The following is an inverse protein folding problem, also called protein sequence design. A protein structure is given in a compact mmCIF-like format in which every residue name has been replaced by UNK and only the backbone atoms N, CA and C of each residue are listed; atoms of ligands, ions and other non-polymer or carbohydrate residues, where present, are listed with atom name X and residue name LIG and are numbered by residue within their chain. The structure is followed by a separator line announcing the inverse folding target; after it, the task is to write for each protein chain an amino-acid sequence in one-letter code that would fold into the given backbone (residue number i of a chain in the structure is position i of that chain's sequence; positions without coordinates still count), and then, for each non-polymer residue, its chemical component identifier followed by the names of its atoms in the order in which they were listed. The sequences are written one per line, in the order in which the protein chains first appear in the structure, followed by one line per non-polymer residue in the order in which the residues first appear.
data_IF_653107112063
#
_entry.id   IF_653107112063
#
_cell.length_a   1.000
_cell.length_b   1.000
_cell.length_c   1.000
_cell.angle_alpha   90.00
_cell.angle_beta   90.00
_cell.angle_gamma   90.00
#
_symmetry.space_group_name_H-M   'P 1'
#
loop_
_entity.id
_entity.type
_entity.pdbx_description
1 polymer ?
#
# COMPACT_ATOMS: atom_id res chain seq x y z
N UNK A 1 -2.17 -32.64 16.86
CA UNK A 1 -3.19 -31.72 18.02
C UNK A 1 -2.57 -31.21 18.95
N UNK A 2 -1.03 -31.45 19.50
CA UNK A 2 0.18 -30.86 20.11
C UNK A 2 0.63 -29.65 19.16
N UNK A 3 0.94 -29.54 18.18
CA UNK A 3 1.63 -28.64 16.90
C UNK A 3 0.36 -27.13 16.68
N UNK A 4 -1.04 -27.96 16.49
CA UNK A 4 -1.76 -27.24 16.22
C UNK A 4 -1.99 -26.18 17.20
N UNK A 5 -2.40 -26.44 18.67
CA UNK A 5 -2.25 -26.10 19.89
C UNK A 5 -1.45 -24.80 19.98
N UNK A 6 0.06 -25.12 20.02
CA UNK A 6 1.11 -24.19 20.05
C UNK A 6 1.35 -23.39 18.85
N UNK A 7 0.93 -23.59 17.75
CA UNK A 7 0.62 -22.31 16.57
C UNK A 7 -0.18 -21.69 16.97
N UNK A 8 -1.27 -21.60 17.27
CA UNK A 8 -2.47 -20.98 17.88
C UNK A 8 -2.04 -20.24 18.64
N UNK A 9 -1.57 -20.89 19.59
CA UNK A 9 -1.20 -19.50 20.60
C UNK A 9 0.20 -18.75 20.54
N UNK A 10 0.94 -19.01 19.62
CA UNK A 10 2.10 -18.07 19.07
C UNK A 10 1.72 -17.02 18.53
N UNK A 11 0.76 -17.88 17.72
CA UNK A 11 -0.28 -16.50 16.79
C UNK A 11 -0.73 -15.29 16.97
N UNK A 12 -1.63 -15.69 18.56
CA UNK A 12 -2.43 -15.08 19.36
C UNK A 12 -1.73 -13.93 20.17
N UNK A 13 -0.70 -14.79 20.80
CA UNK A 13 0.76 -13.81 21.07
C UNK A 13 1.12 -13.39 20.75
N UNK A 14 1.57 -13.21 19.54
CA UNK A 14 2.10 -12.08 18.98
C UNK A 14 1.38 -11.26 18.27
N UNK A 15 -0.21 -11.73 17.97
CA UNK A 15 -1.21 -10.11 17.52
C UNK A 15 -1.40 -9.31 18.65
N UNK A 16 -1.01 -10.12 20.05
CA UNK A 16 -1.58 -8.94 21.13
C UNK A 16 -0.45 -8.35 21.06
N UNK A 17 1.09 -8.46 21.27
CA UNK A 17 2.24 -7.73 21.24
C UNK A 17 1.64 -6.43 20.07
N UNK A 18 1.50 -7.09 18.85
CA UNK A 18 1.68 -5.95 18.04
C UNK A 18 0.59 -4.90 18.24
N UNK A 19 -0.90 -5.61 18.54
CA UNK A 19 -1.93 -4.65 19.03
C UNK A 19 -1.75 -3.84 19.94
N UNK A 20 -0.70 -4.29 21.21
CA UNK A 20 -0.87 -3.25 22.20
C UNK A 20 0.26 -2.49 21.69
N UNK A 21 1.81 -2.55 21.21
CA UNK A 21 2.49 -1.68 20.61
C UNK A 21 1.58 -1.00 19.81
N UNK A 22 0.86 -1.12 19.29
CA UNK A 22 -0.03 0.42 17.89
C UNK A 22 -1.30 0.82 19.01
N UNK A 23 -1.54 0.22 20.08
CA UNK A 23 -2.24 0.56 20.67
C UNK A 23 -1.76 2.21 21.92
N UNK A 24 -0.44 1.92 22.17
CA UNK A 24 0.78 2.82 22.90
C UNK A 24 1.05 4.18 21.72
N UNK A 25 1.45 3.31 20.65
CA UNK A 25 1.50 4.48 19.67
C UNK A 25 0.52 5.50 19.37
N UNK A 26 -0.44 5.33 18.62
CA UNK A 26 -1.72 6.13 18.74
C UNK A 26 -1.81 6.93 20.23
N UNK A 27 -1.86 6.36 21.30
CA UNK A 27 -2.16 7.43 22.46
C UNK A 27 -0.99 8.72 22.71
N UNK A 28 0.41 8.20 22.00
CA UNK A 28 1.96 9.13 22.40
C UNK A 28 1.28 9.89 21.10
N UNK A 29 0.80 9.50 19.55
CA UNK A 29 0.39 10.28 19.34
C UNK A 29 -0.99 11.61 19.13
N UNK A 30 -1.66 10.96 19.72
CA UNK A 30 -3.10 11.47 19.93
C UNK A 30 -2.51 12.58 21.19
N UNK A 31 -2.19 12.10 22.08
CA UNK A 31 -0.95 13.17 23.13
C UNK A 31 -0.75 14.07 23.05
N UNK A 32 0.41 14.29 22.01
CA UNK A 32 1.22 14.70 21.72
C UNK A 32 0.70 15.95 20.16
N UNK A 33 -0.24 15.35 19.46
CA UNK A 33 -1.22 16.41 18.82
C UNK A 33 -1.91 17.14 19.63
N UNK A 34 -2.59 17.07 20.31
CA UNK A 34 -3.59 17.71 21.43
C UNK A 34 -2.75 18.61 22.21
N UNK A 35 -1.73 18.56 22.64
CA UNK A 35 -0.64 19.29 23.49
C UNK A 35 -0.21 20.22 21.92
N UNK A 36 0.19 20.03 21.08
CA UNK A 36 0.85 20.89 20.05
C UNK A 36 -0.73 22.03 19.22
N UNK A 37 -1.31 21.34 19.13
CA UNK A 37 -2.30 22.04 18.48
C UNK A 37 -3.27 23.29 19.41
N UNK A 38 -2.91 22.70 21.18
CA UNK A 38 -3.69 23.71 21.75
C UNK A 38 -2.48 25.07 22.40
N UNK A 39 -1.50 24.32 22.04
CA UNK A 39 -0.70 25.71 21.76
C UNK A 39 -0.41 26.44 20.98
N UNK A 40 -0.90 25.64 19.57
CA UNK A 40 -0.87 26.82 18.50
C UNK A 40 -2.29 27.68 18.64
N UNK A 41 -3.05 27.15 19.17
CA UNK A 41 -4.48 27.88 19.31
C UNK A 41 -4.52 28.76 20.63
N UNK A 42 -3.71 28.82 21.68
CA UNK A 42 -3.53 30.04 22.48
C UNK A 42 -2.50 30.46 22.23
N UNK A 43 -1.62 30.68 21.58
CA UNK A 43 -1.17 31.59 20.90
C UNK A 43 -1.47 32.90 20.20
N UNK A 44 -2.58 32.60 19.56
CA UNK A 44 -3.22 33.94 18.61
C UNK A 44 -3.79 34.71 19.61
N UNK A 45 -3.90 34.46 21.47
CA UNK A 45 -4.64 35.35 21.96
C UNK A 45 -3.65 36.59 23.04
N UNK A 46 -2.37 36.17 22.78
CA UNK A 46 -1.44 37.11 23.53
C UNK A 46 0.12 37.69 22.30
N UNK A 47 0.28 39.16 22.88
CA UNK A 47 1.57 39.79 22.14
C UNK A 47 2.90 39.04 22.21
N UNK A 48 2.85 38.06 21.42
CA UNK A 48 4.36 37.42 21.14
C UNK A 48 4.52 36.98 19.84
N UNK A 49 4.14 38.82 18.67
CA UNK A 49 4.58 38.41 17.22
C UNK A 49 5.95 37.68 16.92
N UNK A 50 7.02 37.27 17.69
CA UNK A 50 8.40 37.00 17.13
C UNK A 50 8.70 35.35 17.72
N UNK A 51 7.29 34.98 18.30
CA UNK A 51 7.68 33.24 17.95
C UNK A 51 7.92 32.78 16.71
N UNK A 52 9.33 33.05 15.86
CA UNK A 52 9.63 32.22 14.53
C UNK A 52 8.44 30.79 14.55
N UNK A 53 7.38 31.09 13.66
CA UNK A 53 6.19 30.18 13.32
C UNK A 53 7.08 28.93 13.26
N UNK A 54 7.07 27.72 13.92
CA UNK A 54 8.00 26.94 13.69
C UNK A 54 7.81 25.32 13.69
N UNK A 55 7.51 24.51 12.65
CA UNK A 55 7.59 23.49 12.42
C UNK A 55 5.95 23.02 11.97
N UNK A 56 5.08 22.30 12.06
CA UNK A 56 4.25 21.92 10.62
C UNK A 56 3.07 23.11 10.73
N UNK A 57 2.72 24.22 11.32
CA UNK A 57 1.92 25.28 11.51
C UNK A 57 2.57 25.66 10.20
N UNK A 58 3.74 26.29 9.87
CA UNK A 58 4.65 27.08 8.87
C UNK A 58 4.09 27.10 7.84
N UNK A 59 4.73 25.50 7.34
CA UNK A 59 4.42 25.11 5.81
C UNK A 59 2.98 24.82 5.41
N UNK A 60 1.99 25.60 6.11
CA UNK A 60 0.47 25.26 5.83
C UNK A 60 -0.01 25.90 4.18
N UNK A 61 1.09 26.67 3.71
CA UNK A 61 1.07 27.23 2.35
C UNK A 61 1.73 26.50 1.47
N UNK A 62 2.19 25.32 1.78
CA UNK A 62 2.85 24.49 0.97
C UNK A 62 2.45 22.76 0.96
N UNK A 63 1.81 22.63 1.60
CA UNK A 63 1.55 21.19 2.25
C UNK A 63 1.13 20.62 0.83
N UNK A 64 -0.25 21.41 0.42
CA UNK A 64 -0.77 20.76 -0.58
C UNK A 64 -0.64 21.33 -2.17
N UNK A 65 0.84 21.41 -2.43
CA UNK A 65 1.43 21.37 -3.84
C UNK A 65 1.27 19.76 -4.24
N UNK A 66 0.94 20.21 -5.78
CA UNK A 66 0.76 18.82 -6.37
C UNK A 66 2.05 18.25 -6.39
N UNK A 67 2.12 16.68 -6.22
CA UNK A 67 3.21 16.19 -6.05
C UNK A 67 3.94 15.94 -7.38
N UNK A 68 5.29 16.44 -7.36
CA UNK A 68 6.10 15.48 -8.81
C UNK A 68 5.61 13.98 -9.72
N UNK A 69 5.35 14.39 -10.43
CA UNK A 69 4.77 13.23 -11.61
C UNK A 69 3.23 12.88 -11.17
N UNK A 70 2.66 13.78 -10.62
CA UNK A 70 1.13 13.50 -10.46
C UNK A 70 0.17 12.69 -11.24
N UNK A 71 0.97 12.09 -12.45
CA UNK A 71 -0.08 11.42 -13.21
C UNK A 71 0.13 9.69 -12.89
N UNK A 72 1.47 9.82 -12.90
CA UNK A 72 1.90 8.39 -12.16
C UNK A 72 1.55 7.91 -10.44
N UNK A 73 2.01 8.71 -9.85
CA UNK A 73 1.10 8.96 -8.57
C UNK A 73 -0.20 8.66 -8.37
N UNK A 74 -1.14 9.30 -9.27
CA UNK A 74 -2.30 8.78 -9.16
C UNK A 74 -2.60 7.13 -9.77
N UNK A 75 -2.02 7.29 -11.05
CA UNK A 75 -2.09 5.81 -11.46
C UNK A 75 -1.28 4.49 -10.47
N UNK A 76 -0.59 4.96 -9.31
CA UNK A 76 -0.21 3.87 -8.73
C UNK A 76 -0.66 4.20 -7.38
N UNK A 77 -1.76 4.73 -6.55
CA UNK A 77 -2.51 4.82 -5.58
C UNK A 77 -3.79 4.13 -6.37
N UNK A 78 -4.01 4.19 -7.44
CA UNK A 78 -5.46 3.99 -7.94
C UNK A 78 -5.05 2.26 -8.26
N UNK A 79 -4.08 1.56 -8.69
CA UNK A 79 -4.00 0.39 -8.88
C UNK A 79 -3.82 -0.37 -7.00
N UNK A 80 -3.34 0.71 -6.52
CA UNK A 80 -2.72 0.23 -5.04
C UNK A 80 -4.62 0.04 -4.35
N UNK A 81 -5.38 1.13 -4.68
CA UNK A 81 -6.98 0.95 -4.41
C UNK A 81 -7.65 -0.46 -4.68
N UNK A 82 -7.67 -0.85 -6.05
CA UNK A 82 -7.77 -1.57 -6.65
C UNK A 82 -7.43 -3.29 -5.90
N UNK A 83 -5.88 -3.30 -5.91
CA UNK A 83 -5.46 -4.30 -5.09
C UNK A 83 -5.87 -3.97 -3.71
N UNK A 84 -6.13 -3.41 -2.92
CA UNK A 84 -6.61 -3.62 -1.06
C UNK A 84 -8.10 -3.76 -1.37
N UNK A 85 -9.11 -3.16 -2.16
CA UNK A 85 -10.34 -4.15 -2.34
C UNK A 85 -10.53 -5.02 -2.47
N UNK A 86 -9.44 -5.78 -3.59
CA UNK A 86 -9.50 -7.01 -4.26
C UNK A 86 -8.82 -8.19 -2.85
N UNK A 87 -7.72 -7.46 -1.96
CA UNK A 87 -7.77 -8.65 -1.05
C UNK A 87 -8.76 -8.37 0.24
N UNK A 88 -9.01 -7.40 0.41
CA UNK A 88 -9.91 -7.41 1.86
C UNK A 88 -11.65 -8.08 1.22
N UNK A 89 -11.85 -7.96 0.32
CA UNK A 89 -12.75 -8.96 -0.36
C UNK A 89 -12.71 -10.35 0.19
N UNK A 90 -11.51 -10.45 -1.16
CA UNK A 90 -11.10 -12.08 -1.13
C UNK A 90 -10.88 -12.62 0.16
N UNK A 91 -10.14 -12.15 1.52
CA UNK A 91 -10.22 -12.89 2.68
C UNK A 91 -10.98 -12.41 3.67
N UNK A 92 -12.01 -11.76 3.55
CA UNK A 92 -13.35 -11.77 3.85
C UNK A 92 -14.41 -12.59 3.83
N UNK A 93 -14.35 -12.90 2.42
CA UNK A 93 -15.09 -14.49 1.89
C UNK A 93 -14.50 -15.62 1.98
N UNK A 94 -13.29 -15.22 2.05
CA UNK A 94 -12.55 -17.05 2.14
C UNK A 94 -12.17 -17.43 4.10
N UNK A 95 -12.49 -16.06 5.11
CA UNK A 95 -12.68 -15.89 6.59
C UNK A 95 -14.24 -16.89 6.43
N UNK A 96 -15.16 -16.64 5.70
CA UNK A 96 -16.65 -17.24 5.99
C UNK A 96 -16.37 -18.60 4.90
N UNK A 97 -15.58 -19.15 4.66
CA UNK A 97 -15.37 -20.71 4.35
C UNK A 97 -16.20 -20.87 2.75
N UNK A 98 -16.00 -19.93 2.62
CA UNK A 98 -17.14 -19.81 1.22
C UNK A 98 -16.35 -19.88 -0.11
N UNK A 99 -14.72 -19.77 0.44
CA UNK A 99 -13.55 -20.41 -0.56
C UNK A 99 -12.85 -21.36 -0.05
N UNK A 100 -13.38 -22.78 0.08
CA UNK A 100 -12.56 -23.97 0.61
C UNK A 100 -11.09 -24.00 -0.21
N UNK A 101 -10.39 -24.27 0.70
CA UNK A 101 -8.70 -24.69 0.17
C UNK A 101 -9.27 -26.13 -0.58
N UNK A 102 -9.56 -26.86 -0.70
CA UNK A 102 -10.15 -28.32 -1.39
C UNK A 102 -10.58 -27.61 -3.08
N UNK A 103 -10.95 -26.29 -3.15
CA UNK A 103 -11.53 -26.06 -4.70
C UNK A 103 -10.33 -25.72 -5.17
N UNK A 104 -9.07 -26.25 -5.76
CA UNK A 104 -7.97 -25.75 -6.21
C UNK A 104 -8.25 -24.75 -7.51
N UNK A 105 -7.86 -23.26 -7.49
CA UNK A 105 -8.13 -22.43 -8.34
C UNK A 105 -9.32 -21.16 -7.64
N UNK A 106 -10.23 -21.59 -7.07
CA UNK A 106 -11.12 -21.10 -6.83
C UNK A 106 -11.04 -20.14 -6.14
N UNK A 107 -10.04 -19.63 -4.90
CA UNK A 107 -9.67 -18.77 -4.70
C UNK A 107 -8.97 -17.42 -5.63
N UNK A 108 -8.15 -18.00 -6.57
CA UNK A 108 -7.56 -17.25 -7.60
C UNK A 108 -8.38 -16.83 -8.41
N UNK A 109 -9.28 -17.29 -9.00
CA UNK A 109 -10.70 -17.10 -9.85
C UNK A 109 -11.22 -15.87 -9.20
N UNK A 110 -11.59 -15.78 -7.94
CA UNK A 110 -12.59 -14.92 -7.08
C UNK A 110 -11.79 -13.83 -7.05
N UNK A 111 -10.57 -14.19 -6.53
CA UNK A 111 -9.57 -12.53 -6.49
C UNK A 111 -9.22 -12.01 -7.91
N UNK A 112 -8.84 -12.95 -9.13
CA UNK A 112 -9.49 -11.87 -10.39
C UNK A 112 -10.78 -11.65 -10.94
N UNK A 113 -11.85 -12.03 -10.25
CA UNK A 113 -13.23 -11.69 -10.56
C UNK A 113 -13.04 -10.19 -10.09
N UNK A 114 -12.69 -10.06 -8.31
CA UNK A 114 -13.04 -8.98 -8.26
C UNK A 114 -11.84 -7.88 -8.11
N UNK A 115 -10.74 -8.06 -8.31
CA UNK A 115 -9.72 -7.26 -9.18
C UNK A 115 -10.09 -6.53 -10.71
N UNK A 116 -11.23 -7.10 -11.66
CA UNK A 116 -11.77 -6.43 -12.54
C UNK A 116 -12.82 -5.75 -12.08
N UNK A 117 -13.41 -5.84 -11.17
CA UNK A 117 -14.26 -5.25 -10.91
C UNK A 117 -14.31 -4.27 -10.37
N UNK A 118 -13.24 -4.13 -9.19
CA UNK A 118 -12.76 -2.55 -8.39
C UNK A 118 -11.61 -2.15 -9.45
N UNK A 119 -11.58 -2.72 -10.99
CA UNK A 119 -11.02 -1.30 -11.33
C UNK A 119 -12.10 -0.01 -11.63
N UNK A 120 -13.30 -0.10 -11.71
CA UNK A 120 -14.27 0.99 -11.39
C UNK A 120 -14.00 1.76 -10.37
N UNK A 121 -13.67 1.01 -9.41
CA UNK A 121 -13.48 2.02 -8.25
C UNK A 121 -11.67 2.64 -8.41
N UNK A 122 -10.53 2.12 -8.62
CA UNK A 122 -9.41 2.46 -8.93
C UNK A 122 -9.48 3.51 -10.27
N UNK A 123 -10.39 3.16 -11.15
CA UNK A 123 -10.29 4.52 -11.80
C UNK A 123 -10.94 6.18 -11.50
N UNK A 124 -11.92 5.52 -10.76
CA UNK A 124 -12.68 7.11 -9.84
C UNK A 124 -11.76 7.67 -9.02
N UNK A 125 -10.92 6.75 -8.04
CA UNK A 125 -10.59 7.20 -6.77
C UNK A 125 -9.02 8.02 -7.71
N UNK A 126 -8.78 7.13 -8.87
CA UNK A 126 -7.09 8.10 -9.60
C UNK A 126 -7.80 9.41 -10.17
N UNK A 127 -9.26 9.56 -11.08
CA UNK A 127 -8.80 10.47 -11.77
C UNK A 127 -9.32 11.44 -10.67
N UNK A 128 -10.35 11.11 -9.32
CA UNK A 128 -10.54 12.39 -8.22
C UNK A 128 -9.44 13.06 -7.82
N UNK A 129 -8.31 12.21 -7.78
CA UNK A 129 -7.05 12.92 -7.03
C UNK A 129 -6.39 13.52 -8.39
N UNK A 130 -6.58 12.99 -9.41
CA UNK A 130 -5.88 13.77 -10.39
C UNK A 130 -6.49 15.10 -10.95
N UNK A 131 -7.81 15.29 -10.79
CA UNK A 131 -8.21 16.51 -11.03
C UNK A 131 -8.18 17.66 -9.49
N UNK A 132 -7.87 16.94 -8.55
CA UNK A 132 -7.14 17.40 -7.04
C UNK A 132 -6.14 18.55 -7.38
N UNK A 133 -5.04 17.43 -8.25
CA UNK A 133 -4.01 18.21 -8.71
C UNK A 133 -3.84 19.05 -10.06
N UNK A 134 -5.11 19.42 -10.02
CA UNK A 134 -5.18 20.42 -11.29
C UNK A 134 -5.07 20.20 -12.32
N UNK A 135 -4.70 18.68 -13.03
CA UNK A 135 -4.67 17.65 -13.70
C UNK A 135 -5.63 17.65 -14.88
N UNK A 136 -5.15 18.15 -16.22
CA UNK A 136 -6.50 17.87 -17.12
C UNK A 136 -6.11 16.77 -18.11
N UNK A 137 -5.15 16.05 -18.14
CA UNK A 137 -5.03 14.59 -19.19
C UNK A 137 -5.70 13.26 -18.82
N UNK A 138 -6.78 13.58 -18.24
CA UNK A 138 -7.60 12.23 -17.29
C UNK A 138 -7.47 11.20 -17.96
N UNK A 139 -7.59 10.87 -19.36
CA UNK A 139 -7.69 9.98 -20.23
C UNK A 139 -6.39 9.01 -20.43
N UNK A 140 -5.59 9.89 -20.30
CA UNK A 140 -3.95 9.41 -20.27
C UNK A 140 -3.59 8.88 -18.77
N UNK A 141 -4.36 9.66 -18.06
CA UNK A 141 -4.11 9.05 -16.21
C UNK A 141 -4.72 7.96 -16.18
N UNK A 142 -5.92 7.29 -16.88
CA UNK A 142 -6.64 6.71 -16.44
C UNK A 142 -6.50 5.31 -17.13
N UNK A 143 -5.91 5.54 -18.14
CA UNK A 143 -4.89 4.22 -19.38
C UNK A 143 -3.58 3.74 -18.37
N UNK A 144 -2.78 4.84 -17.47
CA UNK A 144 -2.09 4.50 -16.62
C UNK A 144 -2.05 3.59 -15.58
N UNK A 145 -3.78 4.21 -15.19
CA UNK A 145 -4.41 3.14 -14.41
C UNK A 145 -4.65 1.74 -14.64
N UNK A 146 -4.88 1.74 -15.62
CA UNK A 146 -5.41 0.62 -15.90
C UNK A 146 -4.12 -0.32 -16.46
N UNK A 147 -3.18 0.02 -16.98
CA UNK A 147 -1.90 -0.90 -17.59
C UNK A 147 -0.71 -0.84 -16.51
N UNK A 148 -0.77 -0.41 -15.54
CA UNK A 148 0.94 -0.14 -15.14
C UNK A 148 0.98 -1.63 -14.51
N UNK A 149 -0.10 -1.70 -13.14
CA UNK A 149 -0.08 -2.94 -12.97
C UNK A 149 -0.31 -4.25 -13.11
N UNK A 150 -1.24 -4.74 -14.28
CA UNK A 150 -1.67 -5.71 -15.00
C UNK A 150 -0.57 -5.80 -16.33
N UNK A 151 0.39 -5.08 -16.57
CA UNK A 151 1.24 -4.91 -17.64
C UNK A 151 2.14 -5.54 -16.90
N UNK A 152 3.08 -5.27 -15.77
CA UNK A 152 4.07 -5.68 -14.89
C UNK A 152 3.91 -7.56 -14.35
N UNK A 153 2.30 -7.61 -14.12
CA UNK A 153 1.85 -9.19 -13.93
C UNK A 153 2.14 -9.88 -15.02
N UNK A 154 1.42 -9.56 -16.37
CA UNK A 154 1.72 -10.30 -17.52
C UNK A 154 2.75 -10.65 -18.18
N UNK A 155 3.53 -9.40 -18.35
CA UNK A 155 4.87 -9.33 -18.93
C UNK A 155 5.95 -10.12 -18.05
N UNK A 156 5.97 -10.77 -16.83
CA UNK A 156 6.27 -11.56 -15.96
C UNK A 156 6.15 -13.00 -15.93
N UNK A 157 4.76 -13.14 -16.24
CA UNK A 157 3.66 -14.30 -16.66
C UNK A 157 4.24 -14.60 -18.03
N UNK A 158 4.26 -14.13 -18.98
CA UNK A 158 4.75 -14.24 -20.21
C UNK A 158 5.96 -14.80 -20.22
N UNK A 159 6.78 -13.92 -20.04
CA UNK A 159 8.30 -14.43 -20.02
C UNK A 159 8.35 -15.68 -19.02
N UNK A 160 8.00 -15.71 -17.44
CA UNK A 160 8.41 -16.84 -17.06
C UNK A 160 7.57 -18.12 -18.00
N UNK A 161 6.24 -17.75 -18.20
CA UNK A 161 5.64 -19.16 -19.58
C UNK A 161 6.28 -19.53 -20.58
N UNK A 162 7.49 -18.35 -21.36
CA UNK A 162 8.15 -19.54 -22.10
C UNK A 162 9.54 -20.40 -21.81
N UNK A 163 9.84 -19.97 -20.95
CA UNK A 163 10.89 -20.92 -20.01
C UNK A 163 10.40 -22.25 -19.76
N UNK A 164 9.08 -22.67 -19.05
CA UNK A 164 8.21 -23.40 -18.72
C UNK A 164 7.73 -24.37 -20.08
N UNK A 165 7.66 -23.84 -21.19
CA UNK A 165 7.08 -24.79 -22.53
C UNK A 165 8.83 -24.76 -22.90
N UNK A 166 9.83 -24.24 -22.69
CA UNK A 166 10.91 -24.36 -23.86
C UNK A 166 11.61 -25.89 -23.00
N UNK A 167 10.93 -26.30 -21.50
CA UNK A 167 11.21 -27.26 -20.60
C UNK A 167 10.47 -28.04 -21.15
N UNK A 168 9.08 -28.33 -21.86
CA UNK A 168 8.21 -29.31 -22.12
C UNK A 168 7.92 -29.35 -20.95
N UNK A 169 7.11 -28.70 -19.84
CA UNK A 169 6.51 -28.96 -18.42
C UNK A 169 5.06 -28.72 -18.47
N UNK A 170 4.13 -29.98 -18.26
CA UNK A 170 2.97 -29.62 -17.76
C UNK A 170 1.95 -28.72 -17.29
N UNK A 171 3.34 -27.70 -16.66
CA UNK A 171 2.96 -26.78 -16.11
C UNK A 171 2.92 -25.32 -17.18
N UNK A 172 2.81 -25.25 -17.82
CA UNK A 172 2.77 -24.41 -18.95
C UNK A 172 1.55 -23.90 -19.78
N UNK A 173 1.41 -22.71 -19.00
CA UNK A 173 -0.10 -22.22 -19.21
C UNK A 173 -0.25 -22.41 -20.83
N UNK A 174 -1.64 -22.80 -21.12
CA UNK A 174 -1.77 -22.65 -22.46
C UNK A 174 -1.98 -21.43 -23.20
N UNK A 175 -1.80 -21.26 -24.79
CA UNK A 175 -2.30 -19.83 -25.31
C UNK A 175 -3.40 -19.74 -25.32
N UNK A 176 -4.51 -20.43 -25.38
CA UNK A 176 -5.99 -20.24 -25.20
C UNK A 176 -5.96 -19.25 -23.55
N UNK A 177 -5.64 -19.81 -22.54
CA UNK A 177 -5.47 -18.92 -21.11
C UNK A 177 -4.97 -17.75 -21.29
N UNK A 178 -4.00 -17.30 -21.44
CA UNK A 178 -2.82 -16.23 -21.99
C UNK A 178 -3.70 -14.99 -22.90
N UNK A 179 -4.59 -15.76 -23.77
CA UNK A 179 -5.34 -14.87 -24.65
C UNK A 179 -6.71 -14.52 -23.63
N UNK A 180 -7.45 -14.81 -23.33
CA UNK A 180 -8.32 -15.22 -22.10
C UNK A 180 -8.36 -14.05 -21.22
N UNK A 181 -6.99 -13.68 -20.53
CA UNK A 181 -6.39 -13.06 -19.73
C UNK A 181 -6.19 -11.83 -20.26
N UNK A 182 -5.73 -11.62 -21.54
CA UNK A 182 -5.50 -10.62 -22.08
C UNK A 182 -6.70 -9.69 -22.39
N UNK A 183 -7.71 -10.86 -22.67
CA UNK A 183 -9.30 -10.06 -23.31
C UNK A 183 -9.73 -9.35 -22.02
N UNK A 184 -9.81 -10.20 -21.28
CA UNK A 184 -9.80 -9.98 -19.98
C UNK A 184 -9.86 -8.07 -19.65
N UNK A 185 -8.51 -8.38 -19.30
CA UNK A 185 -7.91 -6.93 -19.27
C UNK A 185 -8.53 -6.11 -20.33
N UNK A 186 -8.32 -6.06 -21.79
CA UNK A 186 -8.42 -5.24 -22.72
C UNK A 186 -9.62 -4.97 -22.72
N UNK A 187 -10.73 -6.38 -23.03
CA UNK A 187 -11.90 -6.07 -23.27
C UNK A 187 -13.22 -5.41 -22.10
N UNK A 188 -12.34 -5.88 -20.82
CA UNK A 188 -13.44 -5.66 -19.42
C UNK A 188 -12.50 -4.75 -18.52
N UNK A 189 -11.51 -5.03 -18.18
CA UNK A 189 -10.96 -4.42 -17.04
C UNK A 189 -10.41 -3.20 -17.39
N UNK A 190 -10.10 -2.93 -18.07
CA UNK A 190 -9.86 -1.20 -19.03
C UNK A 190 -10.91 -0.66 -19.20
N UNK A 191 -12.23 -0.93 -19.82
CA UNK A 191 -13.33 -0.04 -20.19
C UNK A 191 -14.12 0.41 -18.47
N UNK A 192 -13.80 -0.73 -17.91
CA UNK A 192 -14.60 -0.43 -16.13
C UNK A 192 -13.38 0.87 -15.47
N UNK A 193 -12.52 0.65 -15.46
CA UNK A 193 -11.49 2.19 -15.53
C UNK A 193 -11.71 3.11 -15.86
N UNK A 194 -11.81 2.96 -17.26
CA UNK A 194 -12.17 4.13 -18.06
C UNK A 194 -13.89 4.75 -17.64
N UNK A 195 -14.30 3.80 -17.50
CA UNK A 195 -15.87 3.83 -16.69
C UNK A 195 -15.88 4.64 -15.50
N UNK A 196 -15.23 3.97 -14.27
CA UNK A 196 -14.83 4.79 -13.43
C UNK A 196 -14.29 6.38 -13.36
N UNK A 197 -13.13 6.49 -13.96
CA UNK A 197 -12.71 7.33 -13.99
C UNK A 197 -13.41 8.82 -15.06
N UNK A 198 -14.32 8.29 -15.59
CA UNK A 198 -15.07 9.63 -16.13
C UNK A 198 -16.03 9.98 -15.35
N UNK A 199 -16.65 8.97 -14.45
CA UNK A 199 -17.91 9.34 -13.04
C UNK A 199 -16.54 10.37 -12.07
N UNK A 200 -15.49 9.71 -11.72
CA UNK A 200 -14.60 10.41 -11.26
C UNK A 200 -13.77 11.99 -11.45
N UNK A 201 -13.56 12.06 -12.69
CA UNK A 201 -13.61 13.38 -13.58
C UNK A 201 -14.30 14.83 -13.15
N UNK A 202 -15.81 14.25 -13.64
CA UNK A 202 -16.70 14.68 -13.19
C UNK A 202 -17.24 15.39 -12.06
N UNK A 203 -17.02 14.26 -11.00
CA UNK A 203 -16.99 14.86 -9.61
C UNK A 203 -15.90 16.28 -9.44
N UNK A 204 -16.50 17.21 -8.51
CA UNK A 204 -15.71 18.63 -8.29
C UNK A 204 -14.51 18.19 -7.42
N UNK A 205 -13.20 18.74 -7.37
CA UNK A 205 -12.52 18.28 -7.03
C UNK A 205 -12.85 18.28 -5.62
N UNK A 206 -11.28 17.84 -4.48
CA UNK A 206 -11.35 17.76 -3.19
C UNK A 206 -11.52 18.95 -2.86
N UNK A 207 -12.14 19.40 -2.07
CA UNK A 207 -11.62 20.56 -1.03
C UNK A 207 -10.64 20.79 -0.42
N UNK A 208 -9.21 21.71 -0.54
CA UNK A 208 -8.07 21.67 0.21
C UNK A 208 -8.30 22.37 1.31
N UNK A 209 -8.10 22.24 3.05
CA UNK A 209 -8.56 22.97 3.76
C UNK A 209 -7.64 24.64 3.68
N UNK A 210 -6.76 23.96 2.86
CA UNK A 210 -5.81 26.01 3.21
C UNK A 210 -5.39 25.84 1.34
N UNK A 211 -5.01 26.91 0.89
CA UNK A 211 -4.74 27.69 -0.22
C UNK A 211 -3.16 27.56 -0.31
N UNK A 212 -2.35 27.28 -1.29
CA UNK A 212 -1.28 27.06 -1.92
C UNK A 212 -0.92 28.39 -1.98
N UNK A 213 0.67 28.98 -1.52
CA UNK A 213 1.18 30.04 -2.06
C UNK A 213 2.14 29.79 -3.54
N UNK A 214 2.22 30.99 -4.11
CA UNK A 214 2.78 30.80 -5.34
C UNK A 214 3.98 30.56 -5.58
N UNK A 215 4.58 30.76 -4.50
CA UNK A 215 6.39 30.71 -4.54
C UNK A 215 6.97 29.39 -3.36
N UNK A 216 7.64 28.75 -3.86
CA UNK A 216 7.53 27.22 -2.85
C UNK A 216 8.39 27.88 -1.66
N UNK A 217 8.53 27.75 -0.53
CA UNK A 217 9.67 27.79 0.16
C UNK A 217 10.59 26.98 0.04
N UNK A 218 11.57 27.34 0.64
CA UNK A 218 13.22 26.51 1.01
C UNK A 218 12.82 25.34 1.60
N UNK A 219 13.04 24.09 1.75
CA UNK A 219 12.93 23.42 2.92
C UNK A 219 14.36 23.15 3.44
N UNK A 220 14.44 23.37 4.67
CA UNK A 220 15.91 23.41 5.43
C UNK A 220 16.27 21.63 5.43
N UNK A 221 17.80 22.14 5.65
CA UNK A 221 18.29 20.44 5.83
C UNK A 221 17.93 19.41 6.54
N UNK A 222 17.52 18.39 5.90
CA UNK A 222 17.18 17.13 7.06
C UNK A 222 18.04 17.06 8.28
N UNK A 223 17.55 16.43 9.31
CA UNK A 223 18.33 15.14 9.84
C UNK A 223 18.41 13.71 9.09
N UNK A 224 19.83 13.55 9.49
CA UNK A 224 20.42 12.34 8.84
C UNK A 224 19.31 11.15 8.76
N UNK A 225 18.56 10.91 9.97
CA UNK A 225 17.54 9.84 10.35
C UNK A 225 15.98 10.10 9.55
N UNK A 226 15.98 11.32 8.71
CA UNK A 226 15.06 11.59 8.35
C UNK A 226 15.08 11.60 6.83
N UNK A 227 16.37 10.98 6.25
CA UNK A 227 16.66 10.84 4.98
C UNK A 227 15.93 10.13 4.31
N UNK A 228 14.99 9.81 2.75
CA UNK A 228 13.99 8.58 2.50
C UNK A 228 14.21 7.67 2.52
N UNK A 229 15.37 6.95 2.42
CA UNK A 229 15.67 5.87 2.78
C UNK A 229 15.78 5.39 4.06
N UNK A 230 16.38 6.12 4.80
CA UNK A 230 16.55 5.90 6.26
C UNK A 230 15.58 5.46 7.54
N UNK A 231 14.52 6.85 6.45
CA UNK A 231 13.07 6.69 7.10
C UNK A 231 12.13 5.61 6.44
N UNK A 232 12.34 5.20 5.40
CA UNK A 232 11.48 4.07 4.65
C UNK A 232 11.71 2.82 5.08
N UNK A 233 13.26 2.38 5.12
CA UNK A 233 13.35 0.91 6.34
C UNK A 233 13.21 1.16 7.63
N UNK A 234 13.55 1.98 8.59
CA UNK A 234 13.43 2.23 10.22
C UNK A 234 11.62 2.10 10.37
N UNK A 235 10.48 2.99 9.12
CA UNK A 235 9.41 2.60 9.12
C UNK A 235 8.88 1.05 9.02
N UNK A 236 9.45 0.08 7.92
CA UNK A 236 8.88 -0.84 7.46
C UNK A 236 9.23 -1.88 8.64
N UNK A 237 9.72 -1.60 9.60
CA UNK A 237 10.08 -2.84 9.99
C UNK A 237 8.78 -3.31 11.23
N UNK A 238 8.07 -2.41 11.71
CA UNK A 238 6.77 -2.75 12.19
C UNK A 238 6.07 -3.07 11.60
N UNK A 239 5.35 -2.74 10.13
CA UNK A 239 4.05 -3.80 9.60
C UNK A 239 4.59 -4.96 9.33
N UNK A 240 6.55 -5.18 8.97
CA UNK A 240 6.78 -6.62 8.55
C UNK A 240 6.49 -7.61 9.90
N UNK A 241 6.93 -7.13 10.80
CA UNK A 241 6.94 -7.39 12.12
C UNK A 241 5.33 -7.94 12.37
N UNK A 242 4.31 -7.11 12.16
CA UNK A 242 3.10 -7.74 11.89
C UNK A 242 2.71 -8.79 11.12
N UNK A 243 3.22 -9.09 9.79
CA UNK A 243 3.05 -10.23 9.04
C UNK A 243 4.23 -11.31 9.09
N UNK A 244 5.14 -10.99 9.62
CA UNK A 244 6.03 -12.05 9.25
C UNK A 244 6.13 -13.59 9.83
N UNK A 245 5.39 -13.89 10.93
CA UNK A 245 4.51 -15.15 11.31
C UNK A 245 3.92 -16.06 9.94
N UNK A 246 2.97 -15.27 9.59
CA UNK A 246 2.06 -15.29 8.11
C UNK A 246 2.70 -15.81 7.08
N UNK A 247 3.56 -14.62 7.04
CA UNK A 247 4.49 -14.80 5.57
C UNK A 247 4.62 -16.36 5.67
N UNK A 248 5.65 -16.74 6.40
CA UNK A 248 6.48 -17.95 6.79
C UNK A 248 5.33 -18.62 6.58
N UNK A 249 3.82 -18.73 6.79
CA UNK A 249 2.95 -20.30 6.28
C UNK A 249 2.50 -19.38 5.23
N UNK A 250 2.69 -18.61 4.13
CA UNK A 250 1.87 -18.19 3.05
C UNK A 250 3.37 -18.91 2.06
N UNK A 251 4.54 -18.76 2.53
CA UNK A 251 5.77 -19.79 1.86
C UNK A 251 5.66 -20.87 1.59
N UNK A 252 5.47 -21.61 3.03
CA UNK A 252 5.56 -22.73 3.03
C UNK A 252 4.50 -23.32 2.55
N UNK A 253 3.19 -22.55 2.29
CA UNK A 253 1.72 -23.46 1.61
C UNK A 253 1.83 -23.34 0.00
N UNK A 254 2.19 -22.10 -0.56
CA UNK A 254 2.52 -21.56 -1.99
C UNK A 254 3.81 -22.29 -2.54
N UNK A 255 5.05 -22.72 -1.65
CA UNK A 255 6.45 -23.59 -2.00
C UNK A 255 6.21 -24.99 -1.83
N UNK A 256 6.07 -25.36 -0.66
CA UNK A 256 5.92 -26.64 -0.06
C UNK A 256 4.56 -27.64 -0.68
N UNK A 257 3.52 -26.22 -1.83
CA UNK A 257 2.51 -27.22 -1.74
C UNK A 257 1.09 -27.64 -0.30
N UNK A 258 1.68 -27.19 0.99
CA UNK A 258 0.96 -27.15 1.62
C UNK A 258 -0.42 -26.28 2.17
N UNK A 259 -1.89 -27.00 2.40
CA UNK A 259 -2.95 -26.51 2.49
C UNK A 259 -2.46 -25.24 3.88
N UNK A 260 -3.33 -23.46 3.38
CA UNK A 260 -3.24 -23.09 4.21
C UNK A 260 -4.65 -22.99 5.08
N UNK A 261 -4.93 -23.41 5.93
CA UNK A 261 -6.59 -23.74 6.91
C UNK A 261 -6.99 -22.33 8.14
N UNK A 262 -6.06 -21.60 7.52
CA UNK A 262 -6.65 -20.39 8.90
C UNK A 262 -7.34 -19.02 8.67
N UNK A 263 -7.55 -18.98 7.31
CA UNK A 263 -8.06 -17.45 6.88
C UNK A 263 -8.80 -17.01 7.66
N UNK A 264 -9.45 -17.12 8.82
CA UNK A 264 -10.24 -16.03 9.63
C UNK A 264 -8.53 -15.32 10.19
N UNK A 265 -7.67 -15.82 10.65
CA UNK A 265 -6.23 -15.38 11.26
C UNK A 265 -5.59 -14.26 10.28
N UNK A 266 -5.60 -14.95 9.10
CA UNK A 266 -4.98 -14.02 7.77
C UNK A 266 -5.69 -12.61 8.08
N UNK A 267 -6.66 -12.61 7.67
CA UNK A 267 -7.95 -11.62 7.70
C UNK A 267 -7.79 -10.45 9.13
N UNK A 268 -7.44 -11.16 10.15
CA UNK A 268 -6.99 -10.33 11.24
C UNK A 268 -5.52 -10.15 11.21
N UNK A 269 -4.70 -10.73 10.64
CA UNK A 269 -3.35 -10.02 10.62
C UNK A 269 -3.41 -9.07 9.68
N UNK A 270 -4.10 -9.18 8.37
CA UNK A 270 -4.68 -7.98 7.57
C UNK A 270 -5.02 -6.56 7.83
N UNK A 271 -5.97 -6.83 8.92
CA UNK A 271 -6.43 -5.48 9.37
C UNK A 271 -5.39 -4.79 10.45
N UNK A 272 -4.18 -6.02 11.27
CA UNK A 272 -3.24 -5.15 12.08
C UNK A 272 -2.27 -4.77 10.82
N UNK A 273 -2.18 -5.52 9.71
CA UNK A 273 -1.12 -4.88 9.05
C UNK A 273 -1.94 -3.32 8.49
N UNK A 274 -2.53 -3.36 8.11
CA UNK A 274 -3.99 -2.00 7.71
C UNK A 274 -3.42 -0.64 9.27
N UNK A 275 -3.53 -0.90 10.11
CA UNK A 275 -3.13 -0.32 11.23
C UNK A 275 -2.15 0.05 11.04
N UNK A 276 -1.19 -1.20 11.15
CA UNK A 276 0.37 -0.74 11.28
C UNK A 276 0.87 0.18 10.42
N UNK A 277 0.73 -0.14 8.92
CA UNK A 277 0.71 0.89 8.06
C UNK A 277 0.48 2.27 8.15
N UNK A 278 -1.31 2.21 8.50
CA UNK A 278 -1.77 3.66 8.53
C UNK A 278 -0.83 4.55 9.84
N UNK A 279 -0.59 4.01 10.51
CA UNK A 279 0.06 4.44 11.99
C UNK A 279 1.75 5.12 11.43
N UNK A 280 2.55 4.14 11.34
CA UNK A 280 3.77 4.72 10.82
C UNK A 280 3.68 5.42 10.08
N UNK A 281 2.91 5.89 8.90
CA UNK A 281 2.64 6.67 7.49
C UNK A 281 2.16 7.65 8.88
N UNK A 282 1.32 8.31 9.31
CA UNK A 282 1.06 9.39 9.94
C UNK A 282 2.33 9.82 10.98
N UNK A 283 2.45 9.08 11.86
CA UNK A 283 3.97 9.49 12.22
C UNK A 283 5.06 9.79 11.54
N UNK A 284 5.42 9.23 10.94
CA UNK A 284 6.47 9.52 9.79
C UNK A 284 6.08 11.17 9.17
N UNK A 285 5.00 11.10 8.42
CA UNK A 285 4.41 12.00 7.87
C UNK A 285 4.45 13.23 8.87
N UNK A 286 3.90 13.13 9.93
CA UNK A 286 4.02 14.07 11.17
C UNK A 286 5.28 14.83 11.42
N UNK A 287 6.40 13.74 11.79
CA UNK A 287 7.61 13.95 11.81
C UNK A 287 8.50 15.06 10.57
N UNK A 288 8.08 14.79 9.80
CA UNK A 288 8.62 15.44 7.93
C UNK A 288 7.88 16.57 8.44
N UNK A 289 6.94 16.66 9.17
CA UNK A 289 6.17 18.17 8.47
C UNK A 289 7.11 19.12 9.78
N UNK A 290 7.33 18.09 10.58
CA UNK A 290 7.86 19.10 12.09
C UNK A 290 9.21 19.41 12.07
N UNK A 291 10.20 18.72 10.88
CA UNK A 291 11.13 19.04 10.11
C UNK A 291 11.09 20.06 8.98
N UNK A 292 9.42 20.69 8.70
CA UNK A 292 9.49 22.06 7.20
C UNK A 292 9.27 21.15 6.02
N UNK A 293 9.24 20.06 6.04
CA UNK A 293 9.62 19.13 4.94
C UNK A 293 7.91 19.17 4.35
N UNK A 294 7.58 19.70 2.87
CA UNK A 294 6.24 19.54 2.94
C UNK A 294 6.22 18.41 1.47
N UNK A 295 7.28 17.74 1.36
CA UNK A 295 7.08 16.77 0.07
C UNK A 295 6.22 15.53 0.70
N UNK A 296 5.85 15.42 1.45
CA UNK A 296 4.87 14.40 2.12
C UNK A 296 4.47 13.15 1.54
N UNK A 297 3.53 13.75 -0.31
CA UNK A 297 2.83 12.84 -1.01
C UNK A 297 3.53 11.36 -1.49
N UNK A 298 4.55 11.14 -1.88
CA UNK A 298 5.78 10.36 -2.33
C UNK A 298 5.74 9.59 -1.17
N UNK A 299 6.48 10.44 0.04
CA UNK A 299 7.13 10.08 1.21
C UNK A 299 6.39 8.90 1.83
N UNK A 300 4.96 9.57 2.18
CA UNK A 300 3.90 8.75 2.73
C UNK A 300 3.37 7.53 2.12
N UNK A 301 3.84 6.80 0.71
CA UNK A 301 3.58 6.25 0.28
C UNK A 301 5.03 5.30 0.41
N UNK A 302 6.20 5.53 0.48
CA UNK A 302 7.26 5.11 0.38
C UNK A 302 7.80 4.30 1.89
N UNK A 303 7.45 5.30 2.61
CA UNK A 303 7.61 4.82 3.90
C UNK A 303 7.39 3.68 4.23
N UNK A 304 5.39 3.79 4.12
CA UNK A 304 4.51 2.67 4.60
C UNK A 304 4.57 1.27 3.49
N UNK A 305 5.09 1.62 2.38
CA UNK A 305 5.69 0.28 1.55
C UNK A 305 7.19 -0.37 1.76
N UNK A 306 7.82 0.42 2.63
CA UNK A 306 8.79 0.04 3.26
C UNK A 306 9.10 -1.59 3.82
N UNK A 307 8.05 -1.61 4.22
CA UNK A 307 7.30 -3.20 4.71
C UNK A 307 8.01 -4.13 3.40
N UNK A 308 7.94 -4.34 2.34
CA UNK A 308 8.21 -5.14 0.85
C UNK A 308 9.70 -5.05 0.86
N UNK A 309 10.35 -4.22 1.07
CA UNK A 309 12.05 -4.76 1.07
C UNK A 309 12.35 -5.48 2.29
N UNK A 310 11.71 -5.70 3.39
CA UNK A 310 12.23 -6.87 4.31
C UNK A 310 11.40 -8.62 3.79
N UNK A 311 10.28 -8.08 2.93
CA UNK A 311 9.62 -9.50 2.66
C UNK A 311 10.10 -10.00 1.09
N UNK A 312 10.94 -9.01 0.52
CA UNK A 312 12.05 -9.43 -0.17
C UNK A 312 13.15 -10.22 0.49
N UNK A 313 13.91 -9.40 1.22
CA UNK A 313 15.06 -10.04 2.20
C UNK A 313 14.66 -11.51 2.49
N UNK A 314 13.68 -11.78 3.07
CA UNK A 314 12.82 -13.06 4.11
C UNK A 314 12.68 -13.83 2.83
N UNK A 315 12.13 -13.50 1.22
CA UNK A 315 12.20 -14.25 0.36
C UNK A 315 13.31 -14.74 -0.07
N UNK A 316 14.52 -14.29 -0.18
CA UNK A 316 15.86 -14.47 -0.50
C UNK A 316 16.31 -15.54 0.91
N UNK A 317 15.98 -15.18 1.98
CA UNK A 317 16.82 -16.29 3.15
C UNK A 317 15.53 -17.54 3.25
N UNK A 318 14.43 -17.53 2.42
CA UNK A 318 13.68 -18.58 2.59
C UNK A 318 14.23 -19.35 1.28
N UNK A 319 14.89 -19.17 0.31
CA UNK A 319 15.13 -20.07 -0.66
C UNK A 319 16.19 -20.31 -0.25
N UNK A 320 17.27 -20.07 0.54
CA UNK A 320 18.36 -20.50 0.98
C UNK A 320 18.71 -21.65 2.04
N UNK A 321 17.11 -21.48 3.20
CA UNK A 321 17.24 -22.00 3.98
C UNK A 321 16.03 -22.89 4.22
N UNK A 322 14.95 -22.86 3.32
CA UNK A 322 13.69 -24.14 3.01
C UNK A 322 13.70 -24.87 1.85
N UNK A 323 14.48 -24.31 0.50
CA UNK A 323 13.98 -25.15 -0.42
C UNK A 323 15.65 -25.20 -1.37
N UNK A 324 15.05 -26.86 -1.29
CA UNK A 324 16.00 -27.39 -2.01
C UNK A 324 16.40 -27.13 -3.48
N UNK A 325 16.57 -26.57 -4.37
CA UNK A 325 15.97 -26.21 -5.43
C UNK A 325 17.39 -25.94 -6.29
N UNK A 326 18.00 -26.83 -6.98
CA UNK A 326 19.07 -26.94 -7.74
C UNK A 326 18.82 -26.68 -9.10
N UNK A 327 18.01 -26.25 -9.57
CA UNK A 327 17.69 -26.07 -11.28
C UNK A 327 17.15 -24.56 -11.71
N UNK A 328 17.96 -24.17 -12.68
CA UNK A 328 17.65 -23.21 -12.82
C UNK A 328 16.41 -22.17 -13.29
N UNK A 329 15.26 -23.23 -13.72
CA UNK A 329 13.77 -22.88 -14.21
C UNK A 329 13.05 -22.15 -13.13
N UNK A 330 13.21 -23.38 -11.94
CA UNK A 330 11.97 -23.25 -10.77
C UNK A 330 13.25 -22.33 -9.78
N UNK A 331 14.47 -21.99 -9.90
CA UNK A 331 14.98 -20.74 -9.39
C UNK A 331 14.22 -19.85 -9.70
N UNK A 332 14.30 -19.26 -11.58
CA UNK A 332 13.95 -18.16 -12.00
C UNK A 332 12.70 -18.04 -11.79
N UNK A 333 11.66 -18.98 -11.45
CA UNK A 333 10.15 -19.06 -11.04
C UNK A 333 10.32 -18.56 -9.91
N UNK A 334 10.39 -19.10 -8.71
CA UNK A 334 10.73 -18.70 -7.75
C UNK A 334 10.78 -16.84 -7.53
N UNK A 335 12.17 -16.40 -7.66
CA UNK A 335 12.72 -15.01 -8.03
C UNK A 335 11.16 -14.00 -8.61
N UNK A 336 10.97 -14.47 -9.54
CA UNK A 336 9.78 -13.92 -10.48
C UNK A 336 8.85 -14.02 -9.49
N UNK A 337 7.80 -14.64 -9.51
CA UNK A 337 6.81 -14.29 -8.57
C UNK A 337 6.95 -14.09 -7.14
N UNK A 338 8.35 -13.87 -6.84
CA UNK A 338 8.48 -13.13 -5.13
C UNK A 338 8.46 -12.09 -5.34
N UNK A 339 9.37 -11.64 -6.52
CA UNK A 339 9.25 -10.06 -7.34
C UNK A 339 7.46 -9.10 -7.36
N UNK A 340 7.03 -10.32 -7.76
CA UNK A 340 5.30 -9.70 -7.66
C UNK A 340 4.83 -9.97 -6.83
N UNK A 341 5.04 -11.03 -5.91
CA UNK A 341 4.46 -11.12 -4.42
C UNK A 341 4.83 -9.31 -3.85
N UNK A 342 6.05 -9.01 -3.80
CA UNK A 342 6.40 -8.05 -3.01
C UNK A 342 6.61 -6.42 -3.84
N UNK A 343 6.19 -6.74 -5.23
CA UNK A 343 5.42 -5.49 -5.86
C UNK A 343 4.40 -5.19 -5.28
N UNK A 344 3.00 -6.48 -5.66
CA UNK A 344 1.99 -6.03 -5.10
C UNK A 344 1.62 -5.75 -4.08
N UNK A 345 2.82 -6.29 -2.95
CA UNK A 345 2.51 -5.51 -1.58
C UNK A 345 3.21 -4.36 -1.23
N UNK A 346 3.83 -4.02 -2.21
CA UNK A 346 4.37 -2.40 -1.58
C UNK A 346 3.48 -1.16 -2.28
N UNK A 347 2.70 -1.52 -3.25
CA UNK A 347 1.14 -1.09 -3.83
C UNK A 347 0.39 -1.04 -2.53
N UNK A 348 -0.14 -2.22 -2.05
CA UNK A 348 -1.03 -2.16 -1.19
C UNK A 348 -0.77 -1.72 -0.05
N UNK A 349 0.48 -1.42 0.97
CA UNK A 349 1.01 -0.98 2.04
C UNK A 349 1.10 0.47 1.58
N UNK A 350 1.77 1.01 0.74
CA UNK A 350 1.94 2.39 0.32
C UNK A 350 0.71 2.98 0.08
N UNK A 351 -0.25 2.19 -0.31
CA UNK A 351 -1.32 2.72 -0.71
C UNK A 351 -2.64 3.22 0.48
N UNK A 352 -2.29 2.17 1.57
CA UNK A 352 -2.65 2.33 3.01
C UNK A 352 -2.34 3.27 3.45
N UNK A 353 -0.72 3.44 3.61
CA UNK A 353 0.19 4.92 4.03
C UNK A 353 -0.47 6.42 3.34
N UNK A 354 -1.01 5.78 2.46
CA UNK A 354 -0.89 7.17 1.75
C UNK A 354 -2.24 7.98 2.08
N UNK A 355 -3.25 6.96 1.65
CA UNK A 355 -4.28 7.53 2.49
C UNK A 355 -4.82 7.68 4.06
N UNK A 356 -4.30 7.02 4.69
CA UNK A 356 -4.18 7.74 5.76
C UNK A 356 -3.33 8.99 6.48
N UNK A 357 -2.34 9.18 5.85
CA UNK A 357 -1.58 10.67 5.35
C UNK A 357 -2.12 11.53 4.94
N UNK A 358 -2.89 10.78 4.27
CA UNK A 358 -3.93 12.58 3.28
C UNK A 358 -5.12 12.57 4.28
N UNK A 359 -5.68 11.53 5.18
CA UNK A 359 -6.75 11.95 5.90
C UNK A 359 -6.70 12.64 6.98
N UNK A 360 -4.87 12.51 7.69
CA UNK A 360 -4.44 12.81 8.86
C UNK A 360 -3.97 14.30 8.74
N UNK A 361 -3.53 15.02 7.79
CA UNK A 361 -2.96 16.17 7.09
C UNK A 361 -4.23 16.88 7.13
N UNK A 362 -5.05 16.54 6.25
CA UNK A 362 -6.27 17.46 6.21
C UNK A 362 -6.75 17.57 7.53
N UNK A 363 -7.02 17.16 8.39
CA UNK A 363 -7.76 16.80 9.58
C UNK A 363 -6.56 18.04 10.55
N UNK A 364 -5.55 17.91 10.76
CA UNK A 364 -5.34 18.37 11.44
C UNK A 364 -4.98 20.08 10.72
N UNK A 365 -4.53 20.44 9.10
CA UNK A 365 -5.02 21.88 9.11
C UNK A 365 -6.42 22.60 8.62
N UNK A 366 -7.49 21.33 9.07
CA UNK A 366 -8.71 21.96 9.15
C UNK A 366 -8.75 22.33 10.61
N UNK A 367 -7.95 21.97 11.34
CA UNK A 367 -8.33 22.26 13.11
C UNK A 367 -7.87 23.68 13.65
N UNK A 368 -6.59 24.02 12.79
CA UNK A 368 -6.00 25.38 12.87
C UNK A 368 -6.58 26.26 12.62
N UNK A 369 -6.71 27.32 12.83
CA UNK A 369 -7.39 28.99 12.41
C UNK A 369 -6.12 29.03 11.93
N UNK A 370 -6.18 29.24 10.53
CA UNK A 370 -5.88 29.87 9.35
C UNK A 370 -6.30 31.11 9.05
N UNK A 371 -5.72 32.37 9.48
CA UNK A 371 -6.29 33.48 8.57
C UNK A 371 -6.48 33.71 7.18
#
# INVERSE_FOLDING_TARGET
MSDTHIHWFSIVNSILVIFFLSGILTLIMIRTLRRDIARYNAGDEGIDEVLEESGWKLVHGDVFRPPRHPRLFVSIIGSGVQIFLMTLVTLFVAMLGMLSPSSRGALTSFAITCYVLFGVLAGYVSARLYTTFKGREWKKAAFETAMLYPTIVFSTCFLLNFFIWGKRSSGAVPFSTMLSLLLLLLCVSLPLVFLGAYFGYRKQPIQLPVRTNQIPRQVPEQLWYMSPVVSTLTAGVLPFGAVFIELFFIFTAIWQNQFYYLFGFLFLVFIILVISCSQISIVMVYFQLCGEDYHWWWRSFLVSGGSAVYVFLYSIFYFFTKLEISEFTPTLLYFCYSILMVITFWLLTGTIGFFAAYFFIRKIYSAVKID
#
